data_IF_673641055792
#
_entry.id   IF_673641055792
#
_cell.length_a   1.000
_cell.length_b   1.000
_cell.length_c   1.000
_cell.angle_alpha   90.00
_cell.angle_beta   90.00
_cell.angle_gamma   90.00
#
_symmetry.space_group_name_H-M   'P 1'
#
loop_
_entity.id
_entity.type
_entity.pdbx_description
1 polymer ?
#
# COMPACT_ATOMS: atom_id res chain seq x y z
N UNK A 1 20.47 6.93 -1.45
CA UNK A 1 19.72 6.40 -0.12
C UNK A 1 19.48 4.61 -0.43
N UNK A 2 20.40 3.96 0.13
CA UNK A 2 19.46 2.59 0.26
C UNK A 2 18.29 2.21 0.37
N UNK A 3 17.72 1.52 -0.67
CA UNK A 3 15.97 1.09 -0.22
C UNK A 3 15.90 -0.02 0.22
N UNK A 4 15.33 -0.19 1.12
CA UNK A 4 14.78 -2.10 1.54
C UNK A 4 13.50 -2.09 1.62
N UNK A 5 13.77 -3.87 1.33
CA UNK A 5 12.35 -4.45 1.46
C UNK A 5 11.51 -3.97 2.94
N UNK A 6 10.23 -3.81 3.08
CA UNK A 6 9.33 -3.69 4.04
C UNK A 6 9.00 -5.11 4.57
N UNK A 7 9.16 -6.03 5.48
CA UNK A 7 8.60 -7.68 5.52
C UNK A 7 8.57 -7.63 7.09
N UNK A 8 7.45 -7.97 7.39
CA UNK A 8 6.93 -8.36 8.67
C UNK A 8 7.21 -7.75 9.72
N UNK A 9 6.44 -6.22 9.56
CA UNK A 9 7.02 -4.37 9.89
C UNK A 9 8.18 -3.91 9.74
N UNK A 10 9.44 -4.44 9.62
CA UNK A 10 10.63 -4.27 9.44
C UNK A 10 11.49 -3.79 8.13
N UNK A 11 12.44 -2.63 8.49
CA UNK A 11 12.90 -2.80 6.78
C UNK A 11 14.19 -3.76 6.89
N UNK A 12 14.33 -4.28 6.03
CA UNK A 12 15.14 -5.71 5.39
C UNK A 12 16.00 -5.78 4.09
N UNK A 13 17.08 -6.06 3.96
CA UNK A 13 17.37 -6.49 2.90
C UNK A 13 16.88 -7.70 2.45
N UNK A 14 16.61 -8.51 2.90
CA UNK A 14 16.19 -9.81 2.75
C UNK A 14 17.48 -10.87 2.47
N UNK A 15 16.76 -11.88 1.74
CA UNK A 15 18.28 -12.86 1.68
C UNK A 15 18.96 -12.03 -0.14
N UNK A 16 18.58 -11.31 -0.32
CA UNK A 16 18.83 -10.27 -1.70
C UNK A 16 20.64 -9.99 -1.30
N UNK A 17 21.24 -10.74 -2.37
CA UNK A 17 22.72 -10.49 -3.08
C UNK A 17 22.94 -8.99 -4.12
N UNK A 18 21.42 -9.17 -4.72
CA UNK A 18 22.17 -8.05 -5.88
C UNK A 18 20.93 -7.31 -5.53
N UNK A 19 21.53 -6.48 -6.15
CA UNK A 19 20.46 -4.70 -6.83
C UNK A 19 20.57 -4.15 -7.78
N UNK A 20 19.28 -3.91 -7.94
CA UNK A 20 18.72 -2.78 -8.98
C UNK A 20 18.74 -1.43 -8.97
N UNK A 21 19.37 -1.11 -9.71
CA UNK A 21 20.03 0.53 -10.02
C UNK A 21 18.70 1.19 -10.49
N UNK A 22 18.59 2.19 -9.67
CA UNK A 22 17.16 3.03 -10.09
C UNK A 22 18.06 4.29 -11.06
N UNK A 23 17.60 4.18 -12.61
CA UNK A 23 18.17 5.47 -13.22
C UNK A 23 16.92 6.69 -13.25
N UNK A 24 17.62 7.94 -13.33
CA UNK A 24 16.40 9.25 -13.57
C UNK A 24 16.17 9.06 -15.69
N UNK A 25 15.27 8.80 -15.93
CA UNK A 25 15.23 8.67 -17.30
C UNK A 25 15.70 9.95 -18.21
N UNK A 26 15.12 11.33 -17.40
CA UNK A 26 15.24 12.20 -17.76
C UNK A 26 16.77 12.83 -18.62
N UNK A 27 18.11 11.99 -17.62
CA UNK A 27 19.63 11.99 -17.67
C UNK A 27 20.49 10.77 -17.77
N UNK A 28 19.68 9.87 -16.95
CA UNK A 28 20.28 8.47 -17.02
C UNK A 28 21.29 8.83 -15.83
N UNK A 29 21.69 9.66 -14.76
CA UNK A 29 21.86 9.42 -13.86
C UNK A 29 21.05 8.40 -12.87
N UNK A 30 22.13 7.72 -12.14
CA UNK A 30 21.48 6.91 -10.71
C UNK A 30 21.00 7.65 -9.20
N UNK A 31 19.87 7.60 -9.40
CA UNK A 31 19.36 8.16 -7.87
C UNK A 31 18.67 7.25 -6.99
N UNK A 32 19.03 5.72 -7.10
CA UNK A 32 18.92 4.47 -5.80
C UNK A 32 19.58 3.23 -6.68
N UNK A 33 19.08 2.44 -5.40
CA UNK A 33 19.11 0.94 -5.36
C UNK A 33 18.09 0.33 -4.91
N UNK A 34 17.44 -0.30 -5.27
CA UNK A 34 16.86 -1.53 -4.63
C UNK A 34 17.05 -2.73 -4.45
N UNK A 35 16.67 -3.56 -3.36
CA UNK A 35 17.46 -5.08 -3.67
C UNK A 35 16.80 -5.98 -4.73
N UNK A 36 17.50 -6.63 -5.26
CA UNK A 36 16.65 -7.54 -6.31
C UNK A 36 15.81 -8.42 -5.47
N UNK A 37 14.85 -9.11 -5.48
CA UNK A 37 14.14 -9.66 -4.23
C UNK A 37 14.26 -11.03 -4.72
N UNK A 38 14.43 -12.29 -3.96
CA UNK A 38 14.60 -13.29 -3.95
C UNK A 38 13.46 -14.16 -3.65
N UNK A 39 13.38 -15.47 -4.02
CA UNK A 39 12.19 -16.77 -3.92
C UNK A 39 11.89 -16.06 -2.44
N UNK A 40 12.94 -16.60 -1.74
CA UNK A 40 12.87 -16.57 -0.05
C UNK A 40 12.17 -15.13 0.32
N UNK A 41 12.63 -13.90 0.05
CA UNK A 41 12.00 -12.86 0.57
C UNK A 41 10.51 -12.72 0.25
N UNK A 42 9.98 -13.28 -0.72
CA UNK A 42 8.81 -13.08 -1.30
C UNK A 42 8.08 -14.19 -0.24
N UNK A 43 8.40 -15.60 -0.03
CA UNK A 43 7.87 -16.43 0.59
C UNK A 43 8.01 -16.45 2.12
N UNK A 44 8.96 -15.39 2.91
CA UNK A 44 8.71 -14.91 4.08
C UNK A 44 7.53 -13.72 4.14
N UNK A 45 7.80 -12.47 3.36
CA UNK A 45 6.56 -11.85 3.11
C UNK A 45 5.11 -12.82 2.75
N UNK A 46 4.95 -13.28 2.41
CA UNK A 46 3.87 -14.56 2.09
C UNK A 46 3.51 -15.01 3.72
N UNK A 47 4.45 -15.53 4.23
CA UNK A 47 4.43 -16.16 5.58
C UNK A 47 3.80 -15.14 6.65
N UNK A 48 4.46 -13.96 6.50
CA UNK A 48 4.37 -13.09 7.84
C UNK A 48 2.90 -12.53 7.52
N UNK A 49 2.63 -12.64 6.27
CA UNK A 49 1.40 -12.19 5.93
C UNK A 49 -0.06 -13.25 5.95
N UNK A 50 0.38 -14.25 6.34
CA UNK A 50 -0.91 -15.59 6.67
C UNK A 50 -0.97 -15.44 8.18
N UNK A 51 0.03 -15.28 8.34
CA UNK A 51 0.17 -15.26 10.47
C UNK A 51 -0.23 -14.07 10.68
N UNK A 52 -0.25 -12.98 10.22
CA UNK A 52 -1.11 -11.37 10.55
C UNK A 52 -2.57 -11.73 10.14
N UNK A 53 -3.08 -12.37 9.27
CA UNK A 53 -4.26 -12.66 8.59
C UNK A 53 -5.26 -13.00 9.97
N UNK A 54 -5.22 -13.91 10.50
CA UNK A 54 -5.96 -14.39 11.55
C UNK A 54 -6.52 -13.30 12.95
N UNK A 55 -5.56 -12.15 12.85
CA UNK A 55 -5.68 -11.00 13.62
C UNK A 55 -6.43 -10.08 12.52
N UNK A 56 -5.90 -9.24 11.87
CA UNK A 56 -5.99 -8.79 10.64
C UNK A 56 -7.81 -8.90 10.61
N UNK A 57 -8.08 -10.11 10.19
CA UNK A 57 -9.69 -10.30 9.46
C UNK A 57 -10.43 -10.21 10.61
N UNK A 58 -9.90 -9.96 12.04
CA UNK A 58 -11.09 -9.62 13.41
C UNK A 58 -10.77 -8.21 13.68
N UNK A 59 -10.30 -7.60 12.78
CA UNK A 59 -10.19 -5.85 13.26
C UNK A 59 -11.44 -5.36 12.67
N UNK A 60 -11.92 -4.69 13.26
CA UNK A 60 -13.51 -3.91 13.02
C UNK A 60 -13.02 -2.78 11.48
N UNK A 61 -13.83 -3.17 10.55
CA UNK A 61 -14.11 -2.10 9.42
C UNK A 61 -13.91 -0.54 9.45
N UNK A 62 -14.53 0.02 11.01
CA UNK A 62 -14.46 0.98 11.29
C UNK A 62 -12.46 1.50 11.63
N UNK A 63 -12.10 0.33 12.19
CA UNK A 63 -11.28 0.53 13.00
C UNK A 63 -9.70 0.53 11.57
N UNK A 64 -9.82 -0.44 10.64
CA UNK A 64 -9.23 -0.36 9.17
C UNK A 64 -9.58 0.78 8.52
N UNK A 65 -10.71 1.60 8.46
CA UNK A 65 -10.58 2.72 7.70
C UNK A 65 -10.10 3.76 8.22
N UNK A 66 -9.93 3.57 9.57
CA UNK A 66 -9.21 5.01 10.10
C UNK A 66 -7.69 4.88 9.68
N UNK A 67 -7.01 3.70 9.49
CA UNK A 67 -5.83 3.02 9.42
C UNK A 67 -5.48 3.64 7.94
N UNK A 68 -6.52 3.61 7.01
CA UNK A 68 -6.44 3.93 5.41
C UNK A 68 -6.56 5.71 5.77
N UNK A 69 -7.30 6.15 6.04
CA UNK A 69 -7.07 7.55 6.27
C UNK A 69 -5.91 8.20 7.25
N UNK A 70 -5.37 7.40 7.63
CA UNK A 70 -4.15 7.90 8.45
C UNK A 70 -2.47 7.66 6.86
N UNK A 71 -2.60 6.55 6.57
CA UNK A 71 -2.07 6.82 5.46
C UNK A 71 -2.29 7.73 4.14
N UNK A 72 -4.20 7.78 3.79
CA UNK A 72 -4.11 8.81 3.25
C UNK A 72 -3.61 10.61 3.74
N UNK A 73 -3.37 10.84 5.18
CA UNK A 73 -2.92 12.01 5.92
C UNK A 73 -1.88 12.27 5.64
N UNK A 74 -0.87 10.73 5.94
CA UNK A 74 0.58 11.18 5.75
C UNK A 74 0.96 11.36 4.40
N UNK A 75 0.65 10.58 3.59
CA UNK A 75 0.99 10.82 2.20
C UNK A 75 0.37 12.71 1.73
N UNK A 76 -0.87 13.26 1.74
CA UNK A 76 -0.85 14.56 1.59
C UNK A 76 0.36 15.64 2.27
N UNK A 77 0.36 15.28 4.07
CA UNK A 77 1.58 15.59 4.57
C UNK A 77 2.98 16.02 3.50
N UNK A 78 2.81 14.51 2.88
CA UNK A 78 4.70 14.32 2.05
C UNK A 78 4.38 14.47 0.91
N UNK A 79 3.40 15.44 0.34
CA UNK A 79 2.95 15.25 -1.28
C UNK A 79 3.70 15.25 -2.37
N UNK A 80 4.36 16.68 -1.91
CA UNK A 80 5.89 17.29 -2.30
C UNK A 80 7.14 16.61 -2.58
N UNK A 81 7.33 15.74 -1.80
CA UNK A 81 8.27 15.12 -1.35
C UNK A 81 8.22 13.37 -2.71
N UNK A 82 6.72 13.11 -2.41
CA UNK A 82 6.00 12.33 -3.02
C UNK A 82 6.50 12.06 -4.86
N UNK A 83 5.97 13.32 -5.01
CA UNK A 83 5.39 14.26 -6.53
C UNK A 83 7.48 14.12 -6.56
N UNK A 84 8.14 14.90 -6.51
CA UNK A 84 9.49 15.14 -6.53
C UNK A 84 10.20 13.67 -7.13
N UNK A 85 9.73 12.53 -6.46
CA UNK A 85 10.36 11.41 -6.14
C UNK A 85 9.82 10.70 -7.29
N UNK A 86 8.76 10.76 -7.61
CA UNK A 86 7.65 9.92 -9.21
C UNK A 86 8.60 10.73 -9.89
N UNK A 87 8.28 12.08 -10.09
CA UNK A 87 8.87 13.18 -11.85
C UNK A 87 10.52 12.04 -11.35
N UNK A 88 11.18 11.96 -10.87
CA UNK A 88 12.78 11.63 -10.61
C UNK A 88 12.87 10.24 -11.20
N UNK A 89 11.55 8.97 -10.83
CA UNK A 89 11.91 8.30 -11.04
C UNK A 89 11.04 7.35 -12.65
N UNK A 90 9.75 8.12 -12.60
CA UNK A 90 9.32 7.81 -13.54
C UNK A 90 9.56 8.81 -15.39
N UNK A 91 10.01 10.16 -14.70
CA UNK A 91 9.94 10.95 -15.95
C UNK A 91 8.90 11.50 -16.32
N UNK A 92 7.67 11.84 -15.89
CA UNK A 92 6.66 12.03 -16.00
C UNK A 92 6.47 13.54 -15.82
N UNK A 93 5.93 14.68 -16.60
CA UNK A 93 5.90 16.11 -16.14
C UNK A 93 5.22 16.36 -14.44
N UNK A 94 6.30 17.17 -13.79
CA UNK A 94 5.65 17.47 -12.47
C UNK A 94 3.86 17.38 -12.38
N UNK A 95 3.36 18.41 -13.23
CA UNK A 95 1.61 18.68 -13.26
C UNK A 95 1.22 17.21 -13.24
N UNK A 96 1.63 15.80 -14.22
CA UNK A 96 0.86 14.96 -14.14
C UNK A 96 1.19 13.97 -12.83
N UNK A 97 2.23 14.11 -12.29
CA UNK A 97 2.30 13.69 -10.93
C UNK A 97 1.93 14.18 -9.53
N UNK A 98 1.73 15.41 -9.55
CA UNK A 98 0.99 15.80 -8.95
C UNK A 98 -0.64 15.26 -9.07
N UNK A 99 -1.37 15.15 -10.28
CA UNK A 99 -2.79 14.66 -10.27
C UNK A 99 -2.77 13.30 -9.87
N UNK A 100 -0.95 12.34 -10.12
CA UNK A 100 -1.19 11.21 -9.35
C UNK A 100 -1.09 10.38 -7.93
N UNK A 101 -0.65 12.32 -7.68
CA UNK A 101 -0.35 11.64 -5.43
C UNK A 101 -1.78 11.97 -5.61
N UNK A 102 -2.40 12.94 -6.16
CA UNK A 102 -4.39 13.26 -5.58
C UNK A 102 -4.94 11.94 -5.70
N UNK A 103 -5.02 11.53 -6.55
CA UNK A 103 -5.47 10.46 -6.98
C UNK A 103 -4.98 9.00 -5.91
N UNK A 104 -3.80 8.90 -5.73
CA UNK A 104 -3.47 7.46 -5.03
C UNK A 104 -3.96 8.42 -3.45
N UNK A 105 -4.49 9.28 -2.93
CA UNK A 105 -4.50 9.67 -1.73
C UNK A 105 -6.06 9.20 -1.52
N UNK A 106 -6.75 9.85 -2.39
CA UNK A 106 -7.83 9.93 -2.73
C UNK A 106 -8.79 8.64 -2.56
N UNK A 107 -8.03 8.01 -2.97
CA UNK A 107 -8.27 6.57 -3.83
C UNK A 107 -8.43 5.26 -1.94
N UNK A 108 -7.49 6.14 -1.07
CA UNK A 108 -7.07 5.35 0.55
C UNK A 108 -8.45 5.68 1.25
N UNK A 109 -8.65 7.37 1.39
CA UNK A 109 -10.48 8.04 1.44
C UNK A 109 -11.24 6.86 0.91
N UNK A 110 -11.45 7.08 -0.54
CA UNK A 110 -12.37 6.36 -1.08
C UNK A 110 -13.06 4.98 -0.63
N UNK A 111 -11.88 3.94 -0.55
CA UNK A 111 -11.77 2.76 0.11
C UNK A 111 -11.48 2.29 1.59
N UNK A 112 -11.39 3.70 2.41
CA UNK A 112 -11.66 3.35 3.43
C UNK A 112 -13.33 3.40 3.53
N UNK A 113 -14.41 4.33 3.24
CA UNK A 113 -15.75 4.54 2.84
C UNK A 113 -16.06 3.35 2.72
N UNK A 114 -15.87 2.80 1.74
CA UNK A 114 -16.47 1.76 0.68
C UNK A 114 -16.08 0.44 1.83
N UNK A 115 -15.22 0.12 2.38
CA UNK A 115 -14.75 -0.72 3.21
C UNK A 115 -15.80 -0.69 4.92
N UNK A 116 -15.94 0.90 5.15
CA UNK A 116 -17.15 0.44 6.56
C UNK A 116 -18.02 0.86 6.41
N UNK A 117 -18.51 0.92 5.26
CA UNK A 117 -20.11 0.69 4.48
C UNK A 117 -20.61 -1.12 3.83
N UNK A 118 -19.57 -1.33 4.08
CA UNK A 118 -19.54 -2.79 3.19
C UNK A 118 -20.81 -3.55 4.38
N UNK A 119 -22.07 -3.86 4.02
CA UNK A 119 -22.91 -5.05 4.52
C UNK A 119 -22.83 -6.31 3.71
N UNK A 120 -22.69 -7.08 4.83
CA UNK A 120 -23.85 -8.80 4.80
C UNK A 120 -25.16 -8.67 4.55
N UNK A 121 -25.83 -9.75 4.03
CA UNK A 121 -27.60 -9.65 3.97
C UNK A 121 -27.81 -10.53 4.39
N UNK A 122 -29.07 -10.23 4.81
CA UNK A 122 -29.94 -11.85 5.65
C UNK A 122 -30.83 -12.38 4.94
N UNK A 123 -30.68 -13.39 4.67
CA UNK A 123 -31.33 -13.92 3.70
C UNK A 123 -33.06 -14.64 5.09
N UNK A 124 -34.17 -13.91 4.73
CA UNK A 124 -35.49 -13.99 4.72
C UNK A 124 -36.16 -15.66 5.19
N UNK A 125 -36.31 -16.34 6.54
CA UNK A 125 -36.84 -16.88 6.25
C UNK A 125 -38.55 -17.61 5.19
N UNK A 126 -38.05 -18.67 4.50
CA UNK A 126 -39.08 -19.55 3.87
C UNK A 126 -40.17 -19.54 4.65
N UNK A 127 -40.48 -19.69 6.02
CA UNK A 127 -41.66 -20.51 6.98
C UNK A 127 -42.61 -19.09 7.22
N UNK A 128 -43.69 -19.00 7.32
CA UNK A 128 -44.19 -18.19 7.72
C UNK A 128 -44.46 -17.80 9.37
N UNK A 129 -43.75 -16.26 9.59
CA UNK A 129 -44.20 -15.55 11.34
C UNK A 129 -42.82 -15.97 11.71
N UNK A 130 -41.28 -16.32 11.22
CA UNK A 130 -40.54 -16.22 11.70
C UNK A 130 -39.58 -14.74 11.61
N UNK A 131 -39.20 -14.24 12.29
CA UNK A 131 -38.12 -13.14 12.25
C UNK A 131 -36.81 -13.12 11.62
N UNK A 132 -36.25 -12.21 11.39
CA UNK A 132 -35.16 -12.85 10.97
C UNK A 132 -34.15 -12.14 11.83
#
# INVERSE_FOLDING_TARGET
MEKLHYINGQFTRGASTEVIAIDNPANGQIIGHVPLGTAEDVDAAVRAAKDAFNAWKRVSASEKAELLHEASRKMRAHAHELIELLTREEGKPLSENEEEVVWTYSTFDYYAELGRHSRGRVLPSTEDGVLN
#
